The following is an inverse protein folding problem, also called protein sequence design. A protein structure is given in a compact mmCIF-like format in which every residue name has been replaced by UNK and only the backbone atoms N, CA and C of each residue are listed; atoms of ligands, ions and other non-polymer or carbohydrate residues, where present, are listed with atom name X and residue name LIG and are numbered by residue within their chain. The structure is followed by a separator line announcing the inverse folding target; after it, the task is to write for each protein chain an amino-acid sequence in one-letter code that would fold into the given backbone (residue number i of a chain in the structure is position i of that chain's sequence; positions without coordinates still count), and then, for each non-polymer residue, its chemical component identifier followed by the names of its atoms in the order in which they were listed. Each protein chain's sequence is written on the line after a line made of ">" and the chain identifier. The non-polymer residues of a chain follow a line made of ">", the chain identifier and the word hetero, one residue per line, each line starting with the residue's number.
data_IF_821247581676
#
_entry.id   IF_821247581676
#
_cell.length_a   1.000
_cell.length_b   1.000
_cell.length_c   1.000
_cell.angle_alpha   90.00
_cell.angle_beta   90.00
_cell.angle_gamma   90.00
#
_symmetry.space_group_name_H-M   'P 1'
#
loop_
_entity.id
_entity.type
_entity.pdbx_description
1 polymer ?
#
# COMPACT_ATOMS: atom_id res chain seq x y z
N UNK A 1 49.81 -24.41 -4.94
CA UNK A 1 48.98 -23.84 -5.94
C UNK A 1 47.57 -24.80 -6.15
N UNK A 2 48.00 -25.92 -6.05
CA UNK A 2 47.12 -27.00 -6.75
C UNK A 2 45.47 -26.30 -5.84
N UNK A 3 45.97 -26.80 -4.37
CA UNK A 3 45.39 -26.55 -3.61
C UNK A 3 44.09 -25.15 -3.18
N UNK A 4 44.88 -24.08 -3.76
CA UNK A 4 44.09 -23.05 -3.98
C UNK A 4 43.09 -22.73 -4.91
N UNK A 5 43.53 -23.10 -5.95
CA UNK A 5 43.17 -23.30 -7.23
C UNK A 5 41.56 -24.02 -7.15
N UNK A 6 41.65 -25.52 -6.23
CA UNK A 6 40.91 -26.17 -5.96
C UNK A 6 39.78 -25.83 -5.02
N UNK A 7 40.09 -25.07 -4.00
CA UNK A 7 39.57 -24.28 -3.29
C UNK A 7 38.52 -23.19 -4.01
N UNK A 8 39.18 -22.49 -4.58
CA UNK A 8 38.88 -20.92 -5.37
C UNK A 8 37.83 -22.20 -6.24
N UNK A 9 37.69 -23.01 -7.06
CA UNK A 9 36.79 -23.22 -7.43
C UNK A 9 36.26 -24.48 -7.35
N UNK A 10 35.99 -24.54 -6.73
CA UNK A 10 34.86 -24.93 -5.25
C UNK A 10 33.91 -24.10 -4.86
N UNK A 11 34.63 -22.79 -4.15
CA UNK A 11 33.85 -21.95 -3.76
C UNK A 11 33.26 -21.16 -5.00
N UNK A 12 33.41 -21.07 -5.90
CA UNK A 12 33.02 -20.79 -6.82
C UNK A 12 31.92 -21.41 -7.70
N UNK A 13 32.15 -22.75 -7.47
CA UNK A 13 30.76 -23.86 -8.06
C UNK A 13 30.17 -23.76 -6.91
N UNK A 14 30.02 -23.89 -5.71
CA UNK A 14 28.80 -23.61 -4.83
C UNK A 14 28.33 -22.11 -4.87
N UNK A 15 29.00 -20.87 -5.47
CA UNK A 15 28.51 -19.71 -5.01
C UNK A 15 27.44 -19.96 -6.49
N UNK A 16 27.98 -20.41 -7.38
CA UNK A 16 26.86 -19.94 -8.82
C UNK A 16 25.73 -20.80 -8.41
N UNK A 17 25.60 -22.12 -7.78
CA UNK A 17 24.70 -22.48 -8.02
C UNK A 17 23.87 -21.97 -7.14
N UNK A 18 24.54 -21.59 -5.88
CA UNK A 18 23.54 -20.62 -4.76
C UNK A 18 22.70 -19.53 -5.33
N UNK A 19 23.51 -18.73 -6.23
CA UNK A 19 23.44 -17.99 -6.96
C UNK A 19 21.73 -18.60 -8.16
N UNK A 20 22.05 -19.22 -8.99
CA UNK A 20 20.98 -19.77 -9.61
C UNK A 20 19.84 -20.43 -8.94
N UNK A 21 20.33 -20.83 -7.82
CA UNK A 21 19.11 -21.26 -6.68
C UNK A 21 18.25 -20.22 -6.46
N UNK A 22 18.71 -18.64 -5.84
CA UNK A 22 18.58 -18.00 -5.58
C UNK A 22 17.28 -17.19 -7.13
N UNK A 23 18.29 -17.13 -8.25
CA UNK A 23 17.88 -16.99 -9.48
C UNK A 23 16.29 -17.17 -9.76
N UNK A 24 15.89 -18.26 -9.09
CA UNK A 24 15.05 -19.63 -9.45
C UNK A 24 13.86 -19.14 -8.21
N UNK A 25 14.43 -19.19 -7.45
CA UNK A 25 13.27 -19.26 -6.13
C UNK A 25 13.05 -17.71 -5.61
N UNK A 26 13.90 -16.68 -6.29
CA UNK A 26 13.77 -15.15 -5.91
C UNK A 26 12.35 -14.65 -5.54
N UNK A 27 11.77 -13.92 -4.50
CA UNK A 27 10.10 -14.08 -4.53
C UNK A 27 10.12 -12.48 -5.52
N UNK A 28 11.18 -11.51 -5.15
CA UNK A 28 11.19 -10.17 -6.06
C UNK A 28 11.44 -10.46 -7.27
N UNK A 29 11.05 -9.61 -7.94
CA UNK A 29 11.74 -9.23 -9.69
C UNK A 29 13.02 -8.60 -9.45
N UNK A 30 13.72 -7.80 -8.48
CA UNK A 30 14.74 -7.19 -7.48
C UNK A 30 15.82 -8.87 -6.94
N UNK A 31 14.97 -9.45 -6.39
CA UNK A 31 15.98 -10.33 -6.02
C UNK A 31 16.66 -11.05 -7.00
N UNK A 32 15.66 -11.36 -8.20
CA UNK A 32 15.84 -12.43 -9.20
C UNK A 32 16.69 -11.43 -10.06
N UNK A 33 17.17 -10.60 -9.95
CA UNK A 33 17.87 -9.39 -10.91
C UNK A 33 19.41 -9.46 -10.47
N UNK A 34 19.18 -9.43 -8.86
CA UNK A 34 20.75 -9.27 -7.84
C UNK A 34 21.10 -10.27 -8.32
N UNK A 35 20.52 -11.98 -8.39
CA UNK A 35 20.98 -13.16 -8.03
C UNK A 35 21.73 -13.86 -9.62
N UNK A 36 21.04 -12.98 -10.68
CA UNK A 36 21.72 -12.96 -11.89
C UNK A 36 23.10 -12.44 -12.21
N UNK A 37 23.12 -10.98 -11.40
CA UNK A 37 24.54 -10.16 -11.40
C UNK A 37 25.39 -10.73 -10.57
N UNK A 38 24.76 -11.92 -9.46
CA UNK A 38 26.12 -12.48 -8.95
C UNK A 38 26.60 -14.03 -9.83
N UNK A 39 25.68 -14.28 -10.87
CA UNK A 39 26.01 -15.42 -11.31
C UNK A 39 27.20 -14.56 -12.21
N UNK A 40 26.83 -13.59 -12.96
CA UNK A 40 27.75 -12.91 -13.82
C UNK A 40 29.22 -12.93 -13.32
N UNK A 41 28.55 -11.77 -12.38
CA UNK A 41 29.91 -11.83 -11.20
C UNK A 41 31.22 -13.21 -11.02
N UNK A 42 30.08 -14.37 -10.80
CA UNK A 42 31.18 -15.79 -10.26
C UNK A 42 31.24 -16.09 -11.58
N UNK A 43 31.12 -16.14 -12.56
CA UNK A 43 31.40 -16.47 -14.17
C UNK A 43 32.54 -15.53 -14.40
N UNK A 44 32.70 -14.06 -13.81
CA UNK A 44 34.17 -13.60 -14.44
C UNK A 44 34.95 -14.06 -13.45
N UNK A 45 34.73 -14.54 -12.28
CA UNK A 45 35.65 -14.59 -10.97
C UNK A 45 36.08 -15.68 -11.42
N UNK A 46 35.40 -16.98 -12.29
CA UNK A 46 36.00 -18.41 -12.68
C UNK A 46 36.65 -17.94 -13.59
N UNK A 47 36.78 -17.27 -14.77
CA UNK A 47 37.49 -16.59 -15.68
C UNK A 47 38.84 -16.22 -15.34
N UNK A 48 38.68 -15.07 -14.24
CA UNK A 48 39.84 -14.82 -13.35
C UNK A 48 40.55 -15.59 -13.34
N UNK A 49 39.95 -16.61 -12.22
CA UNK A 49 41.10 -17.76 -12.02
C UNK A 49 41.44 -18.63 -13.05
N UNK A 50 40.74 -18.87 -14.12
CA UNK A 50 41.40 -19.28 -15.41
C UNK A 50 42.52 -18.84 -16.32
N UNK A 51 42.62 -17.26 -16.11
CA UNK A 51 43.42 -16.58 -17.02
C UNK A 51 44.60 -16.48 -15.77
N UNK A 52 44.47 -16.69 -14.46
CA UNK A 52 46.26 -16.89 -13.67
C UNK A 52 46.13 -17.73 -13.09
N UNK A 53 45.63 -19.46 -13.67
CA UNK A 53 46.33 -20.03 -14.05
C UNK A 53 47.23 -20.40 -15.37
N UNK A 54 46.23 -20.11 -16.09
CA UNK A 54 46.91 -20.11 -17.44
C UNK A 54 48.13 -18.95 -18.21
N UNK A 55 48.28 -18.12 -16.91
CA UNK A 55 49.01 -17.13 -17.38
C UNK A 55 48.78 -16.44 -18.45
N UNK A 56 47.55 -16.33 -18.79
CA UNK A 56 46.70 -15.30 -20.22
C UNK A 56 45.75 -14.21 -19.89
N UNK A 57 46.57 -13.06 -19.92
CA UNK A 57 45.88 -11.62 -20.19
C UNK A 57 45.03 -11.33 -21.10
N UNK A 58 44.95 -12.12 -22.10
CA UNK A 58 43.57 -11.75 -23.08
C UNK A 58 42.52 -12.50 -22.52
N UNK A 59 41.89 -12.87 -21.61
CA UNK A 59 41.06 -12.82 -21.40
C UNK A 59 40.21 -11.53 -19.77
N UNK A 60 41.40 -11.23 -20.14
CA UNK A 60 41.28 -9.60 -18.99
C UNK A 60 40.36 -8.51 -19.56
N UNK A 61 40.43 -8.46 -20.64
CA UNK A 61 39.82 -7.43 -21.29
C UNK A 61 37.97 -8.09 -21.83
N UNK A 62 37.53 -9.33 -21.49
CA UNK A 62 36.34 -10.04 -21.52
C UNK A 62 35.68 -10.17 -20.19
N UNK A 63 37.06 -10.20 -18.85
CA UNK A 63 36.39 -9.94 -17.30
C UNK A 63 36.14 -8.43 -17.16
N UNK A 64 36.68 -7.48 -17.92
CA UNK A 64 36.24 -6.00 -17.97
C UNK A 64 34.61 -6.01 -18.57
N UNK A 65 34.53 -6.44 -19.58
CA UNK A 65 32.98 -6.48 -20.40
C UNK A 65 32.01 -6.68 -19.68
N UNK A 66 32.29 -8.45 -19.11
CA UNK A 66 31.54 -9.03 -18.38
C UNK A 66 31.22 -8.36 -16.81
N UNK A 67 32.22 -7.80 -16.39
CA UNK A 67 32.03 -7.18 -14.95
C UNK A 67 30.93 -5.95 -15.75
N UNK A 68 31.07 -5.26 -16.49
CA UNK A 68 30.55 -3.92 -16.74
C UNK A 68 29.08 -4.35 -16.92
N UNK A 69 29.20 -5.35 -18.06
CA UNK A 69 27.73 -5.32 -17.84
C UNK A 69 26.82 -5.94 -16.80
N UNK A 70 27.36 -6.76 -16.05
CA UNK A 70 26.74 -7.14 -15.19
C UNK A 70 26.11 -6.41 -14.25
N UNK A 71 26.98 -5.13 -13.63
CA UNK A 71 26.54 -3.77 -12.99
C UNK A 71 25.39 -3.09 -13.23
N UNK A 72 26.05 -2.73 -15.15
CA UNK A 72 25.01 -1.37 -15.77
C UNK A 72 23.35 -2.43 -15.62
N UNK A 73 23.61 -3.88 -16.12
CA UNK A 73 22.13 -4.30 -16.11
C UNK A 73 21.51 -4.27 -14.68
N UNK A 74 22.15 -4.45 -13.76
CA UNK A 74 21.59 -4.57 -12.21
C UNK A 74 20.97 -3.25 -12.07
N UNK A 75 21.78 -2.33 -12.37
CA UNK A 75 21.52 -0.63 -11.79
C UNK A 75 20.13 -0.06 -12.61
N UNK A 76 19.89 -0.54 -13.90
CA UNK A 76 18.74 -0.11 -15.22
C UNK A 76 17.92 -0.94 -14.20
N UNK A 77 17.85 -2.06 -13.96
CA UNK A 77 16.58 -3.11 -13.44
C UNK A 77 16.47 -2.24 -12.35
N UNK A 78 17.37 -1.99 -11.59
CA UNK A 78 16.85 -1.44 -9.87
C UNK A 78 16.47 -0.58 -10.07
N UNK A 79 16.19 0.79 -11.12
CA UNK A 79 16.30 2.04 -11.31
C UNK A 79 14.48 2.02 -12.11
N UNK A 80 14.40 1.27 -12.37
CA UNK A 80 12.89 0.87 -13.09
C UNK A 80 12.10 0.10 -12.05
N UNK A 81 12.22 -1.08 -11.67
CA UNK A 81 11.88 -1.78 -10.50
C UNK A 81 10.86 -1.41 -9.07
N UNK A 82 11.10 -0.34 -9.22
CA UNK A 82 10.24 0.85 -7.87
C UNK A 82 9.47 1.22 -8.76
N UNK A 83 9.15 1.06 -9.94
CA UNK A 83 7.80 2.09 -10.79
C UNK A 83 6.37 0.76 -11.00
N UNK A 84 7.35 -0.20 -10.21
CA UNK A 84 5.52 -1.26 -10.63
C UNK A 84 5.02 -1.73 -9.10
N UNK A 85 3.78 -1.21 -9.12
CA UNK A 85 3.07 -1.26 -7.97
C UNK A 85 3.01 -2.61 -7.45
N UNK A 86 3.79 -3.38 -6.63
CA UNK A 86 3.15 -4.16 -6.06
C UNK A 86 2.10 -4.80 -5.44
N UNK A 87 1.18 -5.14 -6.56
CA UNK A 87 -0.59 -5.33 -6.19
C UNK A 87 -1.06 -5.65 -7.59
N UNK A 88 -0.85 -5.00 -8.52
CA UNK A 88 -1.41 -4.86 -9.63
C UNK A 88 -1.66 -6.10 -11.01
N UNK A 89 -1.54 -7.46 -10.35
CA UNK A 89 -1.95 -8.80 -10.47
C UNK A 89 -3.30 -9.43 -10.02
N UNK A 90 -4.10 -8.45 -9.02
CA UNK A 90 -5.63 -8.86 -8.73
C UNK A 90 -6.00 -8.11 -9.45
N UNK A 91 -6.78 -8.21 -10.38
CA UNK A 91 -8.16 -8.23 -11.38
C UNK A 91 -9.23 -7.60 -10.17
N UNK A 92 -9.23 -6.24 -9.21
CA UNK A 92 -9.75 -5.80 -8.11
C UNK A 92 -11.45 -6.63 -9.08
N UNK A 93 -11.68 -7.41 -8.18
CA UNK A 93 -13.12 -8.22 -8.72
C UNK A 93 -14.12 -6.67 -8.41
N UNK A 94 -15.25 -6.84 -9.63
CA UNK A 94 -15.97 -6.00 -9.68
C UNK A 94 -17.26 -5.33 -7.96
N UNK A 95 -16.95 -6.21 -6.80
CA UNK A 95 -17.60 -5.99 -5.81
C UNK A 95 -16.75 -5.24 -4.63
N UNK A 96 -15.08 -5.01 -5.32
CA UNK A 96 -14.30 -4.43 -4.34
C UNK A 96 -13.97 -2.73 -4.59
N UNK A 97 -14.53 -2.44 -6.31
CA UNK A 97 -14.86 -1.43 -6.81
C UNK A 97 -15.47 -0.42 -6.29
N UNK A 98 -16.60 -1.33 -6.48
CA UNK A 98 -18.12 -0.66 -5.96
C UNK A 98 -18.03 -0.24 -4.25
N UNK A 99 -17.49 -1.38 -3.92
CA UNK A 99 -17.47 -1.04 -2.04
C UNK A 99 -16.76 0.32 -1.41
N UNK A 100 -15.61 0.55 -2.53
CA UNK A 100 -14.59 1.85 -2.13
C UNK A 100 -15.33 3.11 -2.91
N UNK A 101 -15.69 2.87 -4.64
CA UNK A 101 -16.39 4.06 -4.56
C UNK A 101 -17.98 4.59 -4.07
N UNK A 102 -18.96 3.65 -3.00
CA UNK A 102 -19.38 3.73 -2.34
C UNK A 102 -19.43 4.72 -1.21
N UNK A 103 -17.73 4.32 -0.92
CA UNK A 103 -17.02 4.74 0.54
C UNK A 103 -16.48 6.02 0.28
N UNK A 104 -16.27 6.78 -1.07
CA UNK A 104 -15.32 7.68 -1.57
C UNK A 104 -17.11 8.63 -2.20
N UNK A 105 -17.96 8.23 -2.10
CA UNK A 105 -19.23 8.81 -2.41
C UNK A 105 -19.80 9.61 -0.84
N UNK A 106 -19.64 8.68 0.14
CA UNK A 106 -20.04 8.72 1.55
C UNK A 106 -19.24 9.86 1.59
N UNK A 107 -17.75 10.13 1.89
CA UNK A 107 -16.85 10.69 2.33
C UNK A 107 -17.02 12.21 1.25
N UNK A 108 -17.41 11.94 0.11
CA UNK A 108 -17.45 13.01 -0.64
C UNK A 108 -18.74 14.00 -0.34
N UNK A 109 -19.88 12.87 0.02
CA UNK A 109 -21.49 13.91 0.47
C UNK A 109 -21.13 14.11 1.92
N UNK A 110 -20.40 13.65 2.85
CA UNK A 110 -20.12 14.29 4.19
C UNK A 110 -19.49 15.46 3.95
N UNK A 111 -18.29 15.64 3.25
CA UNK A 111 -17.81 16.72 2.94
C UNK A 111 -18.27 17.71 2.20
N UNK A 112 -19.21 17.34 1.16
CA UNK A 112 -20.08 18.23 0.23
C UNK A 112 -21.28 19.04 1.12
N UNK A 113 -22.15 18.37 1.89
CA UNK A 113 -22.89 18.71 3.38
C UNK A 113 -22.22 19.59 4.20
N UNK A 114 -20.47 19.78 4.39
CA UNK A 114 -20.06 20.04 5.44
C UNK A 114 -19.49 21.66 4.64
N UNK A 115 -19.63 21.93 3.02
CA UNK A 115 -18.88 22.31 2.57
C UNK A 115 -20.59 23.61 1.78
N UNK A 116 -21.64 22.74 1.80
CA UNK A 116 -22.93 23.57 1.51
C UNK A 116 -23.91 23.81 2.66
N UNK A 117 -23.31 24.55 3.55
CA UNK A 117 -24.38 24.93 4.68
C UNK A 117 -25.75 25.62 4.08
N UNK A 118 -26.99 25.10 4.04
CA UNK A 118 -28.15 25.43 3.53
C UNK A 118 -28.22 26.70 4.63
N UNK A 119 -28.96 27.59 3.55
CA UNK A 119 -29.27 28.70 4.24
C UNK A 119 -30.36 27.97 5.16
N UNK A 120 -30.51 28.68 6.63
CA UNK A 120 -31.00 28.99 7.49
C UNK A 120 -32.14 29.44 7.37
N UNK A 121 -33.34 29.38 6.50
CA UNK A 121 -34.44 30.04 5.95
C UNK A 121 -34.85 31.16 7.37
N UNK A 122 -34.80 31.98 7.34
CA UNK A 122 -35.35 32.76 8.97
C UNK A 122 -36.71 32.11 9.07
N UNK A 123 -36.68 31.57 9.92
CA UNK A 123 -38.13 31.26 10.38
C UNK A 123 -38.82 32.44 10.83
N UNK A 124 -39.93 32.28 9.71
CA UNK A 124 -41.17 33.72 9.70
C UNK A 124 -41.62 33.76 11.47
N UNK A 125 -41.47 34.69 12.27
CA UNK A 125 -41.98 34.58 13.63
C UNK A 125 -43.40 34.04 13.94
N UNK A 126 -43.47 33.11 14.25
CA UNK A 126 -44.73 32.52 14.45
C UNK A 126 -45.79 33.76 15.33
N UNK A 127 -46.97 34.14 15.13
CA UNK A 127 -47.66 34.93 16.15
C UNK A 127 -47.61 34.07 16.97
N UNK A 128 -47.99 34.70 18.52
CA UNK A 128 -48.15 34.39 19.34
C UNK A 128 -49.80 33.98 19.90
N UNK A 129 -49.55 32.47 19.51
CA UNK A 129 -51.58 31.77 19.55
C UNK A 129 -51.68 32.30 20.82
N UNK A 130 -52.82 32.86 21.03
CA UNK A 130 -53.95 33.39 22.52
C UNK A 130 -54.87 32.07 23.42
N UNK A 131 -53.87 31.87 24.66
CA UNK A 131 -54.05 30.92 25.42
C UNK A 131 -55.99 30.46 25.48
N UNK A 132 -55.98 29.40 25.07
CA UNK A 132 -57.56 28.59 25.44
C UNK A 132 -57.92 28.91 26.55
N UNK A 133 -58.93 29.59 26.17
CA UNK A 133 -60.03 29.85 27.79
C UNK A 133 -60.76 27.89 28.35
N UNK A 134 -60.52 27.14 29.48
CA UNK A 134 -60.88 26.49 30.15
C UNK A 134 -62.18 26.33 30.45
N UNK A 135 -63.10 25.25 29.77
CA UNK A 135 -64.67 25.63 29.99
C UNK A 135 -65.19 25.28 31.38
N UNK A 136 -66.08 26.24 31.53
CA UNK A 136 -66.67 26.22 32.65
C UNK A 136 -67.28 24.62 32.89
N UNK A 137 -67.93 24.50 34.22
CA UNK A 137 -68.56 23.02 34.64
C UNK A 137 -69.38 23.34 35.61
N UNK A 138 -70.60 23.15 35.36
CA UNK A 138 -72.08 23.49 35.77
C UNK A 138 -71.65 23.52 37.39
N UNK A 139 -72.85 24.27 37.88
CA UNK A 139 -73.72 24.57 39.45
C UNK A 139 -74.12 23.47 39.89
N UNK A 140 -74.39 22.85 40.78
CA UNK A 140 -75.33 22.70 41.70
C UNK A 140 -75.74 23.53 42.87
N UNK A 141 -76.96 23.13 43.41
CA UNK A 141 -77.57 23.38 43.85
C UNK A 141 -77.52 23.50 45.36
N UNK A 142 -78.00 24.89 46.21
CA UNK A 142 -77.18 25.52 47.55
C UNK A 142 -77.95 24.33 48.63
N UNK A 143 -77.09 24.07 50.09
CA UNK A 143 -77.96 23.63 51.19
C UNK A 143 -77.50 24.59 52.53
N UNK A 144 -78.43 24.96 53.22
CA UNK A 144 -78.89 25.59 54.13
C UNK A 144 -77.75 25.60 55.37
N UNK A 145 -78.01 26.59 56.11
CA UNK A 145 -77.47 26.04 57.88
C UNK A 145 -76.79 27.72 58.07
N UNK A 146 -76.99 28.68 58.07
CA UNK A 146 -77.91 28.95 59.30
C UNK A 146 -75.81 29.22 60.62
N UNK A 147 -75.24 30.57 60.62
CA UNK A 147 -74.86 30.95 61.48
C UNK A 147 -75.58 32.19 62.50
N UNK A 148 -75.49 31.73 63.40
CA UNK A 148 -76.19 32.51 64.28
C UNK A 148 -75.76 33.81 64.91
N UNK A 149 -76.23 34.92 65.34
CA UNK A 149 -75.75 36.14 65.87
C UNK A 149 -76.55 35.59 67.56
N UNK A 150 -75.90 35.69 68.40
CA UNK A 150 -75.67 35.67 69.38
C UNK A 150 -76.84 34.59 70.59
#
# INVERSE_FOLDING_TARGET
>A
MTVVIVVCGVLLTVGAVCAVVRAERGPSMLDRTVALDIVVTTLTAAGALFAAVERRTDIVPILVVLSLVGFVGSVTIARFAAVEPEGEGRVRTPEEVAAQSAEALRLEEIAEAAAHPRPVEPAEPAEPAEPAEPAEPAEPQPDSATGEVR
#
